data_IF_334967767323
#
_entry.id   IF_334967767323
#
_cell.length_a   1.000
_cell.length_b   1.000
_cell.length_c   1.000
_cell.angle_alpha   90.00
_cell.angle_beta   90.00
_cell.angle_gamma   90.00
#
_symmetry.space_group_name_H-M   'P 1'
#
loop_
_entity.id
_entity.type
_entity.pdbx_description
1 polymer ?
#
# COMPACT_ATOMS: atom_id res chain seq x y z
N UNK A 1 7.42 -14.50 -1.99
CA UNK A 1 7.61 -12.75 -2.30
C UNK A 1 8.16 -12.06 -1.16
N UNK A 2 9.66 -11.87 -0.29
CA UNK A 2 9.76 -10.73 0.19
C UNK A 2 9.45 -9.24 -0.72
N UNK A 3 8.33 -8.89 0.13
CA UNK A 3 8.05 -7.74 0.00
C UNK A 3 8.79 -6.97 0.87
N UNK A 4 9.73 -5.80 0.38
CA UNK A 4 10.77 -4.87 -0.15
C UNK A 4 10.32 -4.76 2.13
N UNK A 5 10.98 -4.62 3.05
CA UNK A 5 10.93 -4.46 3.91
C UNK A 5 11.15 -2.53 4.58
N UNK A 6 10.36 -2.39 3.60
CA UNK A 6 10.35 -0.58 3.46
C UNK A 6 8.61 -0.33 4.37
N UNK A 7 8.47 -1.07 5.54
CA UNK A 7 8.26 -0.68 6.64
C UNK A 7 8.74 0.54 7.06
N UNK A 8 8.89 1.70 6.39
CA UNK A 8 9.47 2.80 6.79
C UNK A 8 9.93 2.93 7.88
N UNK A 9 11.12 2.82 8.57
CA UNK A 9 11.98 2.31 9.34
C UNK A 9 11.55 2.97 10.61
N UNK A 10 11.15 4.26 10.52
CA UNK A 10 10.59 4.97 11.49
C UNK A 10 9.43 4.28 12.43
N UNK A 11 8.52 3.36 11.33
CA UNK A 11 7.74 3.06 12.45
C UNK A 11 8.28 1.92 13.79
N UNK A 12 9.28 1.34 13.38
CA UNK A 12 9.96 0.30 14.04
C UNK A 12 10.83 1.12 15.28
N UNK A 13 11.34 2.53 14.81
CA UNK A 13 12.16 3.00 16.03
C UNK A 13 11.14 3.87 17.34
N UNK A 14 9.76 3.88 17.01
CA UNK A 14 9.13 4.61 18.27
C UNK A 14 8.79 3.58 19.15
N UNK A 15 8.97 2.05 18.90
CA UNK A 15 8.91 1.54 19.82
C UNK A 15 9.68 1.55 21.11
N UNK A 16 9.40 1.66 22.23
CA UNK A 16 10.75 1.26 23.43
C UNK A 16 10.52 -0.04 23.51
N UNK A 17 10.02 -1.08 22.92
CA UNK A 17 10.22 -2.05 22.33
C UNK A 17 11.94 -2.59 21.92
N UNK A 18 12.71 -3.00 22.93
CA UNK A 18 14.28 -3.43 22.29
C UNK A 18 14.23 -4.13 21.11
N UNK A 19 13.69 -5.20 21.89
CA UNK A 19 13.56 -6.88 21.07
C UNK A 19 12.74 -6.32 19.36
N UNK A 20 11.87 -5.78 19.10
CA UNK A 20 11.54 -5.26 18.13
C UNK A 20 12.62 -4.99 17.28
N UNK A 21 13.04 -3.45 17.86
CA UNK A 21 14.09 -3.06 17.17
C UNK A 21 15.28 -3.72 16.70
N UNK A 22 15.78 -4.80 17.85
CA UNK A 22 16.67 -5.53 17.58
C UNK A 22 16.73 -6.68 16.07
N UNK A 23 15.19 -7.30 16.13
CA UNK A 23 14.42 -8.16 15.09
C UNK A 23 14.61 -7.75 13.72
N UNK A 24 14.00 -6.08 13.58
CA UNK A 24 14.39 -5.59 12.58
C UNK A 24 15.16 -4.78 11.64
N UNK A 25 16.24 -5.26 12.14
CA UNK A 25 17.99 -4.72 11.82
C UNK A 25 18.65 -6.14 11.90
N UNK A 26 18.09 -7.65 12.28
CA UNK A 26 18.62 -8.56 12.34
C UNK A 26 18.52 -9.15 10.62
N UNK A 27 19.34 -9.30 10.15
CA UNK A 27 19.87 -9.52 8.98
C UNK A 27 19.10 -11.17 8.38
N UNK A 28 19.43 -12.37 9.82
CA UNK A 28 19.71 -13.64 9.66
C UNK A 28 17.67 -13.79 9.36
N UNK A 29 17.00 -14.14 8.13
CA UNK A 29 15.33 -14.39 9.02
C UNK A 29 15.24 -15.48 10.06
N UNK A 30 15.75 -16.46 10.69
CA UNK A 30 15.63 -17.43 11.86
C UNK A 30 15.72 -16.52 12.92
N UNK A 31 16.90 -15.99 12.88
CA UNK A 31 16.65 -15.13 13.68
C UNK A 31 16.03 -14.36 13.97
N UNK A 32 15.67 -13.28 13.19
CA UNK A 32 14.34 -12.19 13.20
C UNK A 32 13.15 -12.87 13.51
N UNK A 33 12.80 -13.86 13.04
CA UNK A 33 11.51 -14.72 13.48
C UNK A 33 11.59 -15.30 14.83
N UNK A 34 12.64 -15.74 15.16
CA UNK A 34 13.05 -16.03 16.65
C UNK A 34 12.68 -14.68 17.68
N UNK A 35 13.61 -13.53 17.53
CA UNK A 35 13.45 -12.31 18.07
C UNK A 35 11.82 -11.71 18.14
N UNK A 36 10.91 -11.79 16.91
CA UNK A 36 9.96 -11.87 16.70
C UNK A 36 8.57 -12.23 18.04
N UNK A 37 9.34 -13.81 18.08
CA UNK A 37 8.35 -14.83 18.83
C UNK A 37 8.59 -14.22 20.12
N UNK A 38 10.04 -14.26 20.63
CA UNK A 38 10.22 -13.87 21.76
C UNK A 38 9.41 -12.20 22.24
N UNK A 39 9.53 -11.46 21.69
CA UNK A 39 8.24 -9.83 21.81
C UNK A 39 6.91 -11.28 21.96
N UNK A 40 6.53 -11.24 21.37
CA UNK A 40 5.26 -12.33 21.63
C UNK A 40 5.01 -12.56 22.84
N UNK A 41 5.68 -13.48 23.57
CA UNK A 41 5.95 -14.07 24.64
C UNK A 41 6.10 -13.13 25.31
N UNK A 42 6.35 -12.09 25.49
CA UNK A 42 7.02 -11.00 26.16
C UNK A 42 5.39 -10.10 26.33
N UNK A 43 4.99 -9.68 25.34
CA UNK A 43 3.92 -9.01 25.16
C UNK A 43 2.55 -9.88 23.84
N UNK A 44 1.86 -10.29 24.08
CA UNK A 44 0.85 -11.15 22.93
C UNK A 44 0.28 -10.27 22.05
N UNK A 45 0.12 -8.78 22.64
CA UNK A 45 -0.70 -7.70 22.13
C UNK A 45 0.66 -6.83 20.82
N UNK A 46 1.60 -7.61 20.75
CA UNK A 46 2.72 -7.30 19.93
C UNK A 46 2.56 -7.03 18.23
N UNK A 47 1.75 -5.60 17.77
CA UNK A 47 1.41 -5.69 16.23
C UNK A 47 2.57 -5.97 15.35
N UNK A 48 3.66 -5.19 15.78
CA UNK A 48 4.77 -5.33 15.21
C UNK A 48 5.77 -6.59 14.79
N UNK A 49 5.98 -7.58 15.94
CA UNK A 49 6.03 -9.35 16.04
C UNK A 49 5.13 -9.61 14.87
N UNK A 50 3.96 -9.44 14.94
CA UNK A 50 2.62 -10.25 14.12
C UNK A 50 3.16 -9.66 12.33
N UNK A 51 3.47 -8.33 12.89
CA UNK A 51 3.68 -8.03 11.03
C UNK A 51 4.59 -8.51 10.34
N UNK A 52 5.86 -8.67 11.33
CA UNK A 52 7.23 -9.50 10.93
C UNK A 52 6.57 -11.17 10.36
N UNK A 53 6.06 -11.16 11.66
CA UNK A 53 6.21 -13.09 11.24
C UNK A 53 5.17 -13.56 10.35
N UNK A 54 3.99 -12.21 9.77
CA UNK A 54 3.27 -12.47 8.61
C UNK A 54 3.88 -12.63 6.98
N UNK A 55 5.27 -11.64 7.25
CA UNK A 55 5.86 -11.73 6.07
C UNK A 55 6.72 -12.61 6.28
N UNK A 56 7.32 -13.35 7.20
CA UNK A 56 8.45 -14.06 7.16
C UNK A 56 8.05 -15.41 7.15
N UNK A 57 7.50 -16.04 8.23
CA UNK A 57 6.85 -17.43 8.58
C UNK A 57 5.94 -17.96 8.27
N UNK A 58 5.00 -17.31 7.49
CA UNK A 58 3.97 -17.83 6.58
C UNK A 58 3.99 -18.14 5.37
N UNK A 59 3.93 -19.41 5.03
CA UNK A 59 4.27 -19.88 3.99
C UNK A 59 3.04 -20.09 2.60
N UNK A 60 1.49 -19.47 2.71
CA UNK A 60 0.60 -19.21 2.18
C UNK A 60 0.08 -17.91 2.61
N UNK A 61 -0.71 -17.35 1.59
CA UNK A 61 -1.61 -15.69 1.49
C UNK A 61 -3.01 -16.69 2.52
N UNK A 62 -3.26 -17.69 2.64
CA UNK A 62 -4.41 -17.68 3.68
C UNK A 62 -3.65 -17.20 5.47
N UNK A 63 -2.17 -17.92 5.53
CA UNK A 63 -1.70 -17.86 6.57
C UNK A 63 -1.32 -16.61 6.84
N UNK A 64 -1.03 -15.96 5.72
CA UNK A 64 -0.04 -14.30 5.97
C UNK A 64 -1.72 -13.52 6.41
N UNK A 65 -2.97 -13.82 5.63
CA UNK A 65 -4.07 -13.17 5.37
C UNK A 65 -4.70 -13.50 7.24
N UNK A 66 -4.63 -14.54 7.81
CA UNK A 66 -4.91 -15.01 9.12
C UNK A 66 -4.25 -13.87 10.48
N UNK A 67 -2.71 -13.99 9.87
CA UNK A 67 -1.76 -13.70 10.57
C UNK A 67 -2.12 -12.07 10.67
N UNK A 68 -2.27 -11.06 9.74
CA UNK A 68 -2.71 -9.48 9.64
C UNK A 68 -3.52 -9.33 10.50
N UNK A 69 -5.58 -10.07 10.17
CA UNK A 69 -6.11 -10.05 10.65
C UNK A 69 -6.28 -10.16 12.35
N UNK A 70 -5.20 -10.94 12.92
CA UNK A 70 -4.51 -10.83 14.01
C UNK A 70 -4.03 -9.30 14.71
N UNK A 71 -3.00 -9.01 13.56
CA UNK A 71 -2.28 -7.59 14.31
C UNK A 71 -3.13 -6.67 14.30
N UNK A 72 -4.56 -6.65 12.69
CA UNK A 72 -5.25 -5.85 12.83
C UNK A 72 -6.04 -5.17 14.06
N UNK A 73 -6.67 -6.36 14.70
CA UNK A 73 -7.55 -6.40 15.66
C UNK A 73 -6.31 -5.22 16.90
N UNK A 74 -5.54 -5.84 17.20
CA UNK A 74 -4.60 -5.09 17.92
C UNK A 74 -4.08 -3.77 17.39
N UNK A 75 -3.97 -3.36 16.59
CA UNK A 75 -3.64 -2.45 16.19
C UNK A 75 -4.56 -1.05 15.93
N UNK A 76 -5.96 -1.90 15.71
CA UNK A 76 -7.07 -0.92 15.56
C UNK A 76 -7.43 -0.38 17.39
N UNK A 77 -6.92 -1.20 18.12
CA UNK A 77 -7.13 -1.13 19.45
C UNK A 77 -6.13 -0.12 20.44
N UNK A 78 -4.75 -0.09 19.18
CA UNK A 78 -4.05 0.62 20.02
C UNK A 78 -4.39 2.00 19.61
N UNK A 79 -4.47 1.99 18.30
CA UNK A 79 -4.84 3.49 17.42
C UNK A 79 -6.25 4.30 18.02
N UNK A 80 -6.72 3.17 18.04
CA UNK A 80 -8.24 3.97 19.34
C UNK A 80 -8.12 4.50 20.58
N UNK A 81 -7.31 3.64 20.99
CA UNK A 81 -6.51 4.43 22.25
C UNK A 81 -6.00 5.50 22.34
N UNK A 82 -5.15 5.71 22.03
CA UNK A 82 -4.20 6.78 21.28
C UNK A 82 -4.50 8.23 20.59
N UNK A 83 -5.61 8.00 20.03
CA UNK A 83 -6.60 8.96 19.71
C UNK A 83 -7.15 9.30 20.59
N UNK A 84 -8.14 8.70 21.69
CA UNK A 84 -8.62 9.32 22.23
C UNK A 84 -7.85 10.26 23.23
N UNK A 85 -6.55 10.02 23.81
CA UNK A 85 -5.70 10.75 24.78
C UNK A 85 -4.84 11.48 24.06
N UNK A 86 -6.21 12.91 24.36
CA UNK A 86 -5.88 14.50 23.79
C UNK A 86 -4.89 14.88 24.69
N UNK A 87 -3.69 14.80 24.88
CA UNK A 87 -2.80 15.85 25.25
C UNK A 87 -1.51 16.70 23.89
N UNK A 88 -1.47 17.79 23.96
CA UNK A 88 -0.57 18.23 23.34
C UNK A 88 0.86 17.90 23.77
N UNK A 89 1.28 17.15 23.74
CA UNK A 89 2.57 16.08 24.27
C UNK A 89 3.64 15.58 23.49
N UNK A 90 4.76 15.85 22.66
CA UNK A 90 5.52 15.34 21.63
C UNK A 90 5.47 14.27 21.90
N UNK A 91 5.44 13.22 22.81
CA UNK A 91 5.31 11.44 23.31
C UNK A 91 4.23 11.28 22.76
N UNK A 92 3.36 11.65 22.79
CA UNK A 92 1.73 11.31 22.62
C UNK A 92 1.67 11.30 21.34
N UNK A 93 1.90 11.78 20.72
CA UNK A 93 2.07 12.24 19.17
C UNK A 93 2.49 11.60 18.00
N UNK A 94 3.86 10.82 19.03
CA UNK A 94 4.48 10.07 18.11
C UNK A 94 3.74 8.65 18.35
N UNK A 95 3.51 8.17 19.64
CA UNK A 95 2.46 7.32 19.58
C UNK A 95 1.39 6.99 18.82
N UNK A 96 0.68 7.87 18.29
CA UNK A 96 -0.55 7.66 17.61
C UNK A 96 -0.05 7.85 16.18
N UNK A 97 0.97 8.42 15.82
CA UNK A 97 1.87 8.37 14.82
C UNK A 97 2.11 6.78 14.35
N UNK A 98 3.24 6.54 15.43
CA UNK A 98 3.16 5.04 14.88
C UNK A 98 2.13 3.65 15.19
N UNK A 99 0.75 4.17 15.58
CA UNK A 99 -0.43 3.10 15.78
C UNK A 99 -0.62 3.60 14.39
N UNK A 100 -0.78 4.73 14.09
CA UNK A 100 -1.20 4.85 12.67
C UNK A 100 -0.58 4.16 11.63
N UNK A 101 0.77 4.39 11.27
CA UNK A 101 1.47 3.69 10.42
C UNK A 101 1.29 2.09 10.27
N UNK A 102 1.35 1.47 11.80
CA UNK A 102 1.19 0.00 11.71
C UNK A 102 -0.23 0.10 11.52
N UNK A 103 -1.44 0.59 11.50
CA UNK A 103 -2.34 0.32 11.36
C UNK A 103 -2.77 0.40 9.90
N UNK A 104 -2.33 1.28 9.10
CA UNK A 104 -1.99 1.64 7.87
C UNK A 104 -1.14 0.63 6.94
N UNK A 105 -0.44 0.15 7.67
CA UNK A 105 0.21 -0.88 6.51
C UNK A 105 0.10 -1.76 6.64
N UNK A 106 -1.31 -2.25 8.02
CA UNK A 106 -1.39 -4.05 8.31
C UNK A 106 -2.80 -3.63 7.22
N UNK A 107 -3.56 -3.08 7.17
CA UNK A 107 -4.91 -2.74 6.08
C UNK A 107 -4.15 -3.01 4.51
N UNK A 108 -3.48 -2.16 4.42
CA UNK A 108 -2.37 -1.88 3.00
C UNK A 108 -2.26 -4.00 2.37
N UNK A 109 -1.53 -4.73 3.90
CA UNK A 109 -1.64 -5.61 3.66
C UNK A 109 -2.35 -6.67 3.85
N UNK A 110 -3.45 -6.79 4.15
CA UNK A 110 -4.64 -7.32 3.57
C UNK A 110 -5.50 -7.14 2.95
N UNK A 111 -5.43 -6.10 2.73
CA UNK A 111 -5.63 -5.84 0.66
C UNK A 111 -5.15 -5.96 -0.40
N UNK A 112 -3.59 -6.59 -0.19
CA UNK A 112 -3.05 -7.42 -0.95
C UNK A 112 -3.41 -8.94 -0.75
N UNK A 113 -3.39 -9.17 0.42
CA UNK A 113 -4.20 -10.50 0.83
C UNK A 113 -5.29 -11.03 -0.25
N UNK A 114 -6.41 -9.85 0.02
CA UNK A 114 -7.36 -10.34 -0.57
C UNK A 114 -7.28 -10.12 -2.12
N UNK A 115 -6.63 -9.11 -2.65
CA UNK A 115 -6.50 -8.99 -4.18
C UNK A 115 -5.90 -10.94 -4.40
N UNK A 116 -4.68 -11.06 -3.96
CA UNK A 116 -4.03 -12.33 -4.20
C UNK A 116 -4.94 -13.61 -3.76
N UNK A 117 -6.37 -13.38 -3.44
CA UNK A 117 -7.20 -14.68 -3.33
C UNK A 117 -8.04 -13.83 -4.18
N UNK A 118 -8.68 -13.30 -4.95
CA UNK A 118 -9.38 -12.82 -6.29
C UNK A 118 -10.34 -11.89 -5.73
N UNK A 119 -10.15 -11.22 -4.34
CA UNK A 119 -11.30 -10.41 -4.01
C UNK A 119 -10.92 -9.00 -4.01
N UNK A 120 -10.78 -8.31 -5.57
CA UNK A 120 -10.61 -7.79 -6.10
C UNK A 120 -11.40 -6.39 -5.33
N UNK A 121 -13.12 -6.29 -5.58
CA UNK A 121 -13.67 -6.09 -4.46
C UNK A 121 -13.75 -5.19 -3.38
N UNK A 122 -13.10 -6.24 -2.41
CA UNK A 122 -12.63 -6.12 -1.11
C UNK A 122 -11.22 -5.04 -1.19
N UNK A 123 -10.40 -5.69 -1.96
CA UNK A 123 -9.29 -5.08 -1.85
C UNK A 123 -9.43 -3.74 -2.50
N UNK A 124 -9.99 -2.95 -3.40
CA UNK A 124 -10.65 -1.79 -3.79
C UNK A 124 -10.81 -1.09 -2.97
N UNK A 125 -12.14 -1.51 -1.70
CA UNK A 125 -12.78 -1.13 -0.73
C UNK A 125 -11.62 -0.65 -0.01
N UNK A 126 -11.08 -1.72 0.90
CA UNK A 126 -10.26 -1.52 1.61
C UNK A 126 -8.99 0.21 1.33
N UNK A 127 -8.53 -0.21 0.03
CA UNK A 127 -7.58 0.54 -0.31
C UNK A 127 -8.25 2.16 -0.58
N UNK A 128 -9.57 2.60 -1.04
CA UNK A 128 -9.98 3.89 -1.09
C UNK A 128 -10.34 4.37 0.43
N UNK A 129 -10.51 3.48 1.09
CA UNK A 129 -10.86 3.75 2.26
C UNK A 129 -9.84 4.44 3.20
N UNK A 130 -8.45 3.57 3.43
CA UNK A 130 -7.19 4.22 4.05
C UNK A 130 -7.03 5.70 2.83
N UNK A 131 -6.90 6.34 1.99
CA UNK A 131 -6.63 7.22 1.37
C UNK A 131 -7.71 8.32 1.54
N UNK A 132 -9.09 7.99 1.40
CA UNK A 132 -10.22 8.36 2.59
C UNK A 132 -10.28 9.09 3.45
N UNK A 133 -9.50 8.22 4.59
CA UNK A 133 -9.71 8.14 6.29
C UNK A 133 -8.31 9.43 6.16
N UNK A 134 -7.14 9.14 5.55
CA UNK A 134 -5.49 9.58 6.19
C UNK A 134 -5.47 10.22 4.34
N UNK A 135 -5.62 11.32 4.01
CA UNK A 135 -5.42 12.13 2.82
C UNK A 135 -3.97 12.52 2.99
N UNK A 136 -3.58 12.88 3.89
CA UNK A 136 -2.43 13.73 4.65
C UNK A 136 -1.19 13.00 4.82
N UNK A 137 -1.17 12.00 4.65
CA UNK A 137 -0.39 10.68 4.88
C UNK A 137 0.15 10.53 3.72
N UNK A 138 1.78 10.15 3.84
CA UNK A 138 2.28 9.30 2.36
C UNK A 138 2.04 8.17 2.23
N UNK A 139 0.84 7.91 0.91
CA UNK A 139 0.32 6.61 0.84
C UNK A 139 0.55 6.18 -0.58
N UNK A 140 2.07 6.62 -0.89
CA UNK A 140 2.65 6.36 -2.60
C UNK A 140 2.38 4.73 -2.82
N UNK A 141 2.39 4.24 -2.01
CA UNK A 141 2.61 2.95 -2.08
C UNK A 141 0.97 2.32 -2.20
N UNK A 142 0.09 2.47 -1.28
CA UNK A 142 -1.66 2.40 -1.73
C UNK A 142 -1.84 2.62 -2.76
N UNK A 143 -1.81 3.77 -3.45
CA UNK A 143 -2.36 4.19 -4.47
C UNK A 143 -1.59 3.57 -5.58
N UNK A 144 -0.29 3.10 -5.45
CA UNK A 144 0.14 2.20 -6.53
C UNK A 144 -0.66 0.58 -6.98
N UNK A 145 -0.97 0.26 -5.46
CA UNK A 145 -1.72 -1.00 -5.07
C UNK A 145 -3.10 -0.52 -5.62
N UNK A 146 -3.81 0.48 -5.60
CA UNK A 146 -5.33 0.60 -6.19
C UNK A 146 -5.21 1.01 -7.40
N UNK A 147 -4.47 1.32 -7.88
CA UNK A 147 -4.70 1.51 -9.74
C UNK A 147 -4.08 -0.21 -9.96
N UNK A 148 -3.24 -1.41 -9.33
CA UNK A 148 -2.95 -2.55 -9.91
C UNK A 148 -4.40 -3.04 -9.60
N UNK A 149 -4.82 -2.45 -8.59
CA UNK A 149 -6.42 -3.54 -8.44
C UNK A 149 -7.41 -3.00 -9.29
N UNK A 150 -7.30 -1.41 -9.80
CA UNK A 150 -8.21 -1.55 -10.84
C UNK A 150 -8.19 -1.90 -12.11
N UNK A 151 -6.84 -2.05 -12.69
CA UNK A 151 -6.40 -2.89 -13.81
C UNK A 151 -6.59 -3.90 -13.89
N UNK A 152 -6.36 -5.03 -12.47
CA UNK A 152 -6.67 -6.12 -12.84
C UNK A 152 -8.67 -6.57 -12.80
N UNK A 153 -9.16 -5.76 -12.29
CA UNK A 153 -10.63 -6.08 -12.04
C UNK A 153 -11.17 -4.93 -13.25
N UNK A 154 -10.02 -4.55 -14.46
CA UNK A 154 -10.39 -4.52 -15.75
C UNK A 154 -11.46 -2.74 -15.69
N UNK A 155 -11.52 -2.45 -14.27
CA UNK A 155 -11.79 -0.91 -14.38
C UNK A 155 -10.94 0.36 -14.39
N UNK A 156 -11.15 0.28 -16.18
CA UNK A 156 -10.21 1.04 -16.70
C UNK A 156 -10.14 2.45 -16.38
N UNK A 157 -11.74 3.12 -16.39
CA UNK A 157 -12.13 3.79 -16.25
C UNK A 157 -12.30 4.95 -14.85
N UNK A 158 -11.65 4.18 -13.83
CA UNK A 158 -11.55 4.16 -12.27
C UNK A 158 -10.59 4.52 -11.74
N UNK A 159 -9.54 3.42 -12.72
CA UNK A 159 -8.22 4.09 -12.81
C UNK A 159 -7.19 5.13 -13.42
N UNK A 160 -8.38 5.16 -14.64
CA UNK A 160 -7.95 6.82 -15.22
C UNK A 160 -8.46 8.26 -14.51
N UNK A 161 -9.78 8.17 -13.45
CA UNK A 161 -10.46 8.69 -12.96
C UNK A 161 -9.57 9.05 -11.59
N UNK A 162 -8.50 8.10 -11.02
CA UNK A 162 -8.03 8.27 -9.77
C UNK A 162 -6.58 8.77 -10.82
N UNK A 163 -5.73 8.61 -11.73
CA UNK A 163 -4.44 9.26 -12.54
C UNK A 163 -5.21 10.96 -12.63
N UNK A 164 -6.26 11.01 -13.41
CA UNK A 164 -6.43 12.21 -13.15
C UNK A 164 -6.17 13.11 -11.65
N UNK A 165 -6.81 13.02 -11.35
CA UNK A 165 -6.83 13.30 -9.64
C UNK A 165 -5.38 13.40 -9.07
N UNK A 166 -4.56 12.78 -9.48
CA UNK A 166 -3.41 12.06 -9.19
C UNK A 166 -2.59 13.23 -9.32
N UNK A 167 -2.54 13.86 -11.05
CA UNK A 167 -1.92 14.69 -11.49
C UNK A 167 -1.86 15.75 -11.25
N UNK A 168 -3.42 15.90 -11.03
CA UNK A 168 -3.66 17.83 -10.19
C UNK A 168 -2.80 17.65 -8.76
N UNK A 169 -2.46 16.87 -8.37
CA UNK A 169 -2.11 16.85 -7.04
C UNK A 169 -0.24 16.86 -7.24
N UNK A 170 0.37 17.84 -6.40
CA UNK A 170 1.56 17.22 -6.72
C UNK A 170 2.67 16.23 -6.04
N UNK A 171 1.91 14.76 -6.34
CA UNK A 171 2.68 13.69 -5.78
C UNK A 171 3.82 13.34 -6.43
N UNK A 172 4.89 12.41 -5.95
CA UNK A 172 6.13 12.14 -6.44
C UNK A 172 5.36 11.18 -7.24
N UNK A 173 5.49 10.90 -8.97
CA UNK A 173 5.09 9.84 -9.97
C UNK A 173 6.24 8.81 -9.95
N UNK A 174 5.86 7.93 -9.81
CA UNK A 174 6.68 6.07 -10.06
C UNK A 174 6.81 6.08 -11.86
N UNK A 175 7.74 5.58 -12.48
CA UNK A 175 7.26 5.01 -13.00
C UNK A 175 6.33 3.89 -13.33
N UNK A 176 5.75 3.01 -12.69
CA UNK A 176 4.34 2.74 -12.23
C UNK A 176 3.15 3.74 -12.58
N UNK A 177 3.09 4.56 -12.23
CA UNK A 177 1.83 5.87 -12.14
C UNK A 177 2.20 6.38 -13.69
N UNK A 178 3.00 6.52 -14.25
CA UNK A 178 3.68 7.20 -15.79
C UNK A 178 3.06 6.59 -16.75
N UNK A 179 3.88 5.30 -16.79
CA UNK A 179 3.45 4.07 -17.68
C UNK A 179 1.77 3.91 -17.54
N UNK A 180 1.66 3.77 -16.55
CA UNK A 180 0.19 3.13 -16.73
C UNK A 180 -0.83 4.18 -17.22
N UNK A 181 -0.45 5.34 -16.71
CA UNK A 181 -1.75 6.71 -17.06
C UNK A 181 -1.36 6.78 -18.76
N UNK A 182 0.39 7.06 -18.99
CA UNK A 182 0.53 6.31 -21.16
C UNK A 182 -0.42 5.49 -21.35
N UNK A 183 -0.32 4.43 -20.90
CA UNK A 183 -0.97 2.96 -21.32
C UNK A 183 -2.26 3.16 -21.51
N UNK A 184 -2.89 3.46 -20.52
CA UNK A 184 -4.39 4.10 -20.43
C UNK A 184 -4.71 4.80 -21.38
N UNK A 185 -3.89 6.06 -21.83
CA UNK A 185 -4.25 7.09 -22.85
C UNK A 185 -4.24 6.26 -24.20
N UNK A 186 -3.10 5.51 -24.35
CA UNK A 186 -2.96 4.75 -25.82
C UNK A 186 -4.32 3.90 -25.85
N UNK A 187 -4.45 2.79 -24.94
CA UNK A 187 -5.96 1.83 -24.92
C UNK A 187 -6.75 2.28 -25.44
N UNK A 188 -7.26 3.90 -25.21
CA UNK A 188 -8.43 4.63 -25.09
C UNK A 188 -8.64 5.16 -26.61
N UNK A 189 -7.42 5.11 -27.63
CA UNK A 189 -7.49 5.57 -28.50
C UNK A 189 -7.05 4.29 -29.47
N UNK A 190 -6.98 3.24 -28.85
CA UNK A 190 -6.40 2.20 -30.03
C UNK A 190 -7.53 1.40 -30.48
N UNK A 191 -8.81 1.36 -29.47
CA UNK A 191 -10.07 0.69 -30.33
C UNK A 191 -10.50 1.24 -31.33
N UNK A 192 -10.63 2.64 -31.66
CA UNK A 192 -10.89 3.32 -32.67
C UNK A 192 -9.22 3.99 -33.67
N UNK A 193 -8.96 3.09 -33.50
CA UNK A 193 -7.39 3.75 -34.76
C UNK A 193 -7.66 3.15 -35.70
N UNK A 194 -7.24 3.66 -36.79
CA UNK A 194 -6.81 2.99 -38.00
C UNK A 194 -5.82 3.38 -38.69
N UNK A 195 -5.21 2.80 -39.13
CA UNK A 195 -3.94 2.83 -39.95
C UNK A 195 -3.93 3.79 -41.04
N UNK A 196 -4.65 3.24 -41.83
CA UNK A 196 -4.81 4.03 -43.37
C UNK A 196 -5.51 4.95 -43.00
N UNK A 197 -6.57 5.39 -42.24
CA UNK A 197 -6.86 6.48 -42.07
C UNK A 197 -6.04 8.04 -41.49
N UNK A 198 -4.86 7.33 -40.57
CA UNK A 198 -4.31 7.98 -39.88
C UNK A 198 -3.44 8.14 -40.88
N UNK A 199 -2.86 7.56 -41.98
CA UNK A 199 -1.96 8.02 -43.08
C UNK A 199 -2.11 9.12 -44.22
N UNK A 200 -3.66 8.89 -44.07
CA UNK A 200 -4.42 9.95 -45.21
C UNK A 200 -4.40 11.65 -44.30
N UNK A 201 -5.13 11.31 -42.90
CA UNK A 201 -5.68 12.43 -42.05
C UNK A 201 -4.41 12.75 -41.49
N UNK A 202 -3.57 12.39 -41.06
CA UNK A 202 -2.60 12.29 -39.65
C UNK A 202 -3.34 11.89 -38.65
N UNK A 203 -2.52 12.38 -37.84
CA UNK A 203 -3.18 11.84 -36.17
C UNK A 203 -3.87 12.93 -35.69
N UNK A 204 -4.90 12.89 -34.48
CA UNK A 204 -5.72 13.64 -34.24
C UNK A 204 -5.06 13.67 -33.14
N UNK A 205 -5.73 14.97 -32.27
CA UNK A 205 -5.02 15.88 -31.24
C UNK A 205 -4.92 14.21 -29.56
N UNK A 206 -6.37 13.91 -29.80
CA UNK A 206 -6.13 12.42 -29.00
C UNK A 206 -5.04 11.60 -29.21
N UNK A 207 -5.20 10.97 -30.70
CA UNK A 207 -3.47 10.26 -31.04
C UNK A 207 -2.74 10.37 -31.10
N UNK A 208 -2.09 11.93 -31.03
CA UNK A 208 -0.94 12.48 -30.97
C UNK A 208 -0.61 12.75 -29.72
N UNK A 209 -1.83 12.80 -28.45
CA UNK A 209 -1.57 13.01 -27.28
C UNK A 209 -1.07 11.80 -26.65
N UNK A 210 -1.65 10.74 -26.78
CA UNK A 210 -0.95 9.24 -26.55
C UNK A 210 0.18 9.42 -26.63
N UNK A 211 0.31 9.68 -28.13
CA UNK A 211 1.92 8.82 -28.73
C UNK A 211 3.18 9.88 -27.40
N UNK A 212 2.33 11.36 -27.70
CA UNK A 212 3.17 11.83 -26.54
C UNK A 212 3.10 11.19 -25.21
N UNK A 213 2.33 10.98 -24.69
CA UNK A 213 2.46 10.47 -23.39
C UNK A 213 3.11 8.78 -22.97
N UNK A 214 3.78 8.36 -24.35
CA UNK A 214 4.42 7.18 -24.03
C UNK A 214 5.84 7.78 -24.23
N UNK A 215 5.99 8.52 -24.67
CA UNK A 215 7.52 9.24 -25.09
C UNK A 215 8.20 9.84 -23.77
N UNK A 216 7.33 10.32 -23.17
CA UNK A 216 7.79 11.42 -22.07
C UNK A 216 8.07 10.26 -20.52
#
# INVERSE_FOLDING_TARGET
MPANLNMNVNCAFVNNDLVMQMAWRERNPEERIKKAREALAKNSECSTALILLAEEECSSIIETEKMFKQAYKISEASLRRSQQIHSHNPTQDAIYLRDIHAFIFIRRRLAMCARKLGKLKEAIKIMRELIREYPNLNLFNIHENLIECYLEAQQYADAQAFLTKYDDIHYPKSATICYTAALLKARQVAEKFSPDIASRRGLNAAELNAVEAIHR
#
